data_IF_433750676899
#
_entry.id   IF_433750676899
#
_cell.length_a   1.000
_cell.length_b   1.000
_cell.length_c   1.000
_cell.angle_alpha   90.00
_cell.angle_beta   90.00
_cell.angle_gamma   90.00
#
_symmetry.space_group_name_H-M   'P 1'
#
loop_
_entity.id
_entity.type
_entity.pdbx_description
1 polymer ?
#
# COMPACT_ATOMS: atom_id res chain seq x y z
N UNK A 1 19.75 14.43 -1.38
CA UNK A 1 21.18 14.55 -2.65
C UNK A 1 22.03 13.03 -1.95
N UNK A 2 22.80 13.33 -1.09
CA UNK A 2 23.43 12.31 -0.48
C UNK A 2 22.87 10.76 -0.52
N UNK A 3 21.77 10.50 -0.24
CA UNK A 3 21.05 9.07 -0.31
C UNK A 3 20.95 8.93 -2.11
N UNK A 4 20.63 9.91 -2.82
CA UNK A 4 20.67 9.35 -4.18
C UNK A 4 22.23 9.12 -4.38
N UNK A 5 23.41 9.64 -3.82
CA UNK A 5 24.64 9.57 -4.54
C UNK A 5 24.94 8.26 -4.00
N UNK A 6 24.68 8.10 -2.48
CA UNK A 6 25.00 6.37 -1.72
C UNK A 6 24.34 5.31 -2.49
N UNK A 7 23.05 5.19 -3.02
CA UNK A 7 22.51 4.22 -3.61
C UNK A 7 22.91 4.35 -5.40
N UNK A 8 23.28 5.43 -5.97
CA UNK A 8 24.08 5.27 -7.01
C UNK A 8 25.08 4.58 -6.85
N UNK A 9 26.29 4.89 -5.91
CA UNK A 9 27.60 4.12 -6.02
C UNK A 9 27.20 2.94 -5.32
N UNK A 10 26.58 2.27 -5.13
CA UNK A 10 26.22 1.29 -4.41
C UNK A 10 25.71 0.41 -5.56
N UNK A 11 25.04 0.45 -6.50
CA UNK A 11 24.52 0.21 -7.50
C UNK A 11 24.55 0.32 -8.87
N UNK A 12 25.66 1.20 -9.37
CA UNK A 12 26.53 1.43 -10.24
C UNK A 12 27.52 0.23 -10.84
N UNK A 13 28.32 0.00 -9.70
CA UNK A 13 29.45 -0.63 -10.38
C UNK A 13 28.59 -2.43 -10.74
N UNK A 14 28.32 -2.96 -10.08
CA UNK A 14 27.07 -4.04 -10.27
C UNK A 14 26.26 -4.00 -11.08
N UNK A 15 25.79 -2.76 -11.58
CA UNK A 15 24.74 -2.94 -12.57
C UNK A 15 25.58 -2.83 -13.67
N UNK A 16 26.88 -1.76 -13.61
CA UNK A 16 27.44 -1.96 -14.71
C UNK A 16 28.38 -3.19 -15.59
N UNK A 17 28.71 -4.09 -14.40
CA UNK A 17 29.56 -5.18 -14.57
C UNK A 17 28.49 -6.39 -15.00
N UNK A 18 27.09 -6.30 -14.71
CA UNK A 18 26.38 -6.92 -15.49
C UNK A 18 25.80 -6.42 -17.00
N UNK A 19 25.63 -5.33 -16.77
CA UNK A 19 25.33 -4.89 -18.14
C UNK A 19 26.55 -5.50 -18.99
N UNK A 20 27.70 -5.43 -18.95
CA UNK A 20 29.07 -5.95 -19.77
C UNK A 20 28.81 -7.37 -20.35
N UNK A 21 28.28 -8.23 -19.17
CA UNK A 21 28.30 -10.12 -19.98
C UNK A 21 27.88 -10.01 -21.03
N UNK A 22 26.96 -9.83 -21.26
CA UNK A 22 25.45 -9.73 -22.43
C UNK A 22 27.12 -9.57 -23.83
N UNK A 23 27.64 -8.15 -24.07
CA UNK A 23 28.60 -7.96 -24.89
C UNK A 23 29.63 -8.48 -24.91
N UNK A 24 30.35 -9.08 -23.54
CA UNK A 24 30.94 -9.89 -24.00
C UNK A 24 31.06 -11.56 -24.22
N UNK A 25 29.94 -12.10 -24.26
CA UNK A 25 29.48 -12.90 -24.45
C UNK A 25 29.31 -13.28 -25.95
N UNK A 26 29.02 -12.20 -26.62
CA UNK A 26 29.17 -11.68 -28.29
C UNK A 26 30.03 -11.71 -28.88
N UNK A 27 31.06 -10.87 -27.93
CA UNK A 27 32.25 -10.67 -28.63
C UNK A 27 32.94 -12.03 -28.48
N UNK A 28 32.78 -12.77 -27.53
CA UNK A 28 33.59 -14.25 -27.13
C UNK A 28 32.85 -15.24 -28.31
N UNK A 29 31.84 -15.04 -28.53
CA UNK A 29 31.59 -16.08 -29.78
C UNK A 29 31.78 -15.68 -31.05
N UNK A 30 33.15 -16.18 -31.36
CA UNK A 30 33.98 -15.85 -33.06
C UNK A 30 33.04 -16.71 -33.66
N UNK A 31 32.57 -15.98 -35.00
CA UNK A 31 31.84 -17.26 -35.98
C UNK A 31 31.67 -16.61 -37.10
N UNK A 32 31.79 -17.15 -38.08
CA UNK A 32 31.58 -17.07 -39.63
C UNK A 32 30.52 -16.72 -40.24
N UNK A 33 29.02 -17.08 -39.20
CA UNK A 33 27.68 -16.32 -39.39
C UNK A 33 27.58 -15.72 -38.68
N UNK A 34 27.68 -13.64 -38.54
CA UNK A 34 27.86 -13.07 -37.11
C UNK A 34 26.42 -13.13 -36.95
N UNK A 35 25.49 -12.77 -38.38
CA UNK A 35 23.71 -12.53 -38.00
C UNK A 35 23.15 -13.76 -37.31
N UNK A 36 23.46 -14.66 -37.66
CA UNK A 36 22.68 -15.72 -37.24
C UNK A 36 23.13 -16.48 -35.78
N UNK A 37 24.53 -15.85 -35.36
CA UNK A 37 24.70 -16.19 -34.26
C UNK A 37 24.52 -15.24 -32.81
N UNK A 38 24.47 -14.17 -34.02
CA UNK A 38 23.81 -12.68 -32.41
C UNK A 38 22.59 -13.15 -32.07
N UNK A 39 21.56 -13.69 -33.08
CA UNK A 39 20.27 -14.36 -33.19
C UNK A 39 20.19 -15.09 -32.14
N UNK A 40 20.72 -16.15 -32.17
CA UNK A 40 20.62 -17.18 -31.12
C UNK A 40 20.96 -16.67 -29.70
N UNK A 41 22.32 -16.10 -29.89
CA UNK A 41 22.81 -15.71 -28.09
C UNK A 41 21.33 -14.70 -28.04
N UNK A 42 20.94 -13.60 -28.31
CA UNK A 42 20.10 -12.93 -27.90
C UNK A 42 18.99 -13.87 -27.65
N UNK A 43 18.04 -14.39 -28.49
CA UNK A 43 17.01 -15.74 -28.02
C UNK A 43 17.39 -16.01 -27.20
N UNK A 44 18.73 -16.99 -26.75
CA UNK A 44 18.99 -18.09 -25.40
C UNK A 44 18.90 -17.01 -24.77
N UNK A 45 19.47 -15.49 -24.22
CA UNK A 45 19.86 -14.42 -23.09
C UNK A 45 17.91 -13.93 -22.95
N UNK A 46 17.49 -13.72 -23.98
CA UNK A 46 15.74 -13.49 -23.75
C UNK A 46 14.81 -14.60 -22.98
N UNK A 47 15.41 -15.83 -23.54
CA UNK A 47 14.62 -17.19 -22.46
C UNK A 47 15.25 -17.25 -21.15
N UNK A 48 16.46 -17.17 -21.30
CA UNK A 48 16.77 -17.17 -19.98
C UNK A 48 16.43 -15.83 -19.10
N UNK A 49 16.34 -14.72 -19.56
CA UNK A 49 15.30 -13.34 -18.63
C UNK A 49 14.59 -13.66 -18.33
N UNK A 50 13.41 -14.46 -19.17
CA UNK A 50 12.22 -14.67 -19.04
C UNK A 50 11.88 -15.52 -17.70
N UNK A 51 12.70 -17.06 -18.03
CA UNK A 51 12.53 -17.79 -17.53
C UNK A 51 13.26 -17.77 -16.06
N UNK A 52 14.21 -16.82 -16.18
CA UNK A 52 14.95 -16.53 -14.37
C UNK A 52 13.96 -15.62 -13.84
N UNK A 53 13.41 -14.96 -14.46
CA UNK A 53 12.42 -13.91 -13.56
C UNK A 53 11.41 -14.82 -12.83
N UNK A 54 10.20 -15.83 -13.69
CA UNK A 54 9.73 -16.32 -13.23
C UNK A 54 10.00 -17.23 -11.94
N UNK A 55 11.32 -17.96 -12.71
CA UNK A 55 11.68 -18.81 -11.68
C UNK A 55 12.15 -18.56 -9.95
N UNK A 56 12.95 -17.24 -10.49
CA UNK A 56 13.60 -16.52 -9.60
C UNK A 56 12.47 -15.69 -7.98
N UNK A 57 11.60 -14.80 -8.91
CA UNK A 57 10.62 -14.24 -8.44
C UNK A 57 9.03 -15.01 -7.82
N UNK A 58 8.73 -16.09 -8.37
CA UNK A 58 7.92 -16.84 -7.38
C UNK A 58 8.47 -18.44 -6.87
N UNK A 59 9.67 -18.55 -7.05
CA UNK A 59 10.19 -19.70 -6.48
C UNK A 59 11.01 -19.65 -5.48
N UNK A 60 12.28 -18.89 -6.04
CA UNK A 60 13.48 -19.17 -5.10
C UNK A 60 13.19 -17.77 -4.54
N UNK A 61 12.90 -16.69 -4.69
CA UNK A 61 13.07 -15.34 -3.37
C UNK A 61 11.89 -15.65 -2.76
N UNK A 62 10.85 -16.51 -2.73
CA UNK A 62 9.54 -17.08 -2.17
C UNK A 62 9.86 -18.41 -1.26
N UNK A 63 10.94 -18.84 -1.28
CA UNK A 63 11.82 -20.23 -0.59
C UNK A 63 12.54 -19.54 0.46
N UNK A 64 13.41 -19.03 -0.24
CA UNK A 64 15.00 -18.19 0.10
C UNK A 64 14.64 -17.34 1.10
N UNK A 65 14.13 -16.44 0.64
CA UNK A 65 14.08 -14.86 1.41
C UNK A 65 15.32 -13.72 0.30
N UNK A 66 15.28 -12.72 0.81
CA UNK A 66 15.82 -11.81 -0.09
C UNK A 66 17.56 -11.88 -0.04
N UNK A 67 18.10 -11.90 0.61
CA UNK A 67 19.28 -12.16 1.34
C UNK A 67 19.92 -13.45 0.41
N UNK A 68 19.31 -14.84 0.79
CA UNK A 68 20.16 -16.13 0.58
C UNK A 68 19.75 -15.93 -1.13
N UNK A 69 18.75 -15.50 -1.56
CA UNK A 69 18.42 -15.11 -3.11
C UNK A 69 18.89 -14.68 -3.46
N UNK A 70 19.75 -13.71 -2.80
CA UNK A 70 21.20 -12.60 -3.70
C UNK A 70 22.60 -13.16 -3.24
N UNK A 71 22.51 -13.97 -2.77
CA UNK A 71 24.37 -14.92 -2.14
C UNK A 71 24.16 -15.57 -3.74
N UNK A 72 22.35 -16.52 -3.63
CA UNK A 72 22.67 -17.11 -4.76
C UNK A 72 23.10 -16.90 -5.95
N UNK A 73 22.29 -15.59 -6.63
CA UNK A 73 22.84 -14.96 -7.85
C UNK A 73 24.35 -14.86 -7.79
N UNK A 74 25.06 -14.55 -6.97
CA UNK A 74 26.10 -13.95 -6.47
C UNK A 74 26.98 -15.38 -6.94
N UNK A 75 26.51 -16.42 -6.56
CA UNK A 75 27.49 -17.77 -6.43
C UNK A 75 26.53 -18.07 -7.66
N UNK A 76 26.09 -18.04 -8.34
CA UNK A 76 25.85 -18.28 -9.77
C UNK A 76 26.70 -17.85 -11.04
N UNK A 77 27.24 -15.82 -10.93
CA UNK A 77 27.77 -15.74 -11.21
C UNK A 77 29.64 -16.26 -11.18
N UNK A 78 29.77 -16.36 -9.98
CA UNK A 78 31.29 -16.99 -9.54
C UNK A 78 31.49 -18.44 -10.48
N UNK A 79 30.04 -19.05 -10.41
CA UNK A 79 30.10 -20.20 -10.82
C UNK A 79 30.62 -20.18 -12.64
N UNK A 80 29.85 -19.07 -13.27
CA UNK A 80 30.00 -18.96 -14.63
C UNK A 80 31.02 -18.10 -15.28
N UNK A 81 32.06 -17.36 -13.89
CA UNK A 81 32.95 -16.81 -14.18
C UNK A 81 34.35 -17.61 -14.09
N UNK A 82 34.28 -19.06 -12.86
CA UNK A 82 34.97 -19.98 -13.30
C UNK A 82 34.89 -20.96 -14.34
N UNK A 83 33.95 -21.60 -15.06
CA UNK A 83 33.42 -22.20 -15.90
C UNK A 83 34.58 -21.33 -17.10
N UNK A 84 34.16 -19.56 -17.69
CA UNK A 84 34.97 -19.38 -18.39
C UNK A 84 35.97 -18.97 -17.97
N UNK A 85 36.79 -18.62 -16.94
CA UNK A 85 37.92 -19.29 -16.63
C UNK A 85 38.98 -20.10 -17.06
N UNK A 86 38.14 -21.24 -16.84
CA UNK A 86 38.63 -22.73 -17.29
C UNK A 86 38.85 -22.81 -18.38
N UNK A 87 37.60 -22.50 -19.91
CA UNK A 87 37.85 -22.94 -20.79
C UNK A 87 37.97 -21.55 -22.00
N UNK A 88 37.75 -20.14 -21.91
CA UNK A 88 38.07 -19.35 -22.53
C UNK A 88 39.21 -18.47 -22.47
N UNK A 89 39.88 -18.10 -21.06
CA UNK A 89 40.51 -17.26 -20.63
C UNK A 89 42.29 -18.62 -19.75
N UNK A 90 42.16 -19.53 -20.81
CA UNK A 90 43.69 -20.26 -20.04
C UNK A 90 44.92 -19.42 -19.71
N UNK A 91 44.90 -18.29 -19.88
CA UNK A 91 46.25 -18.04 -19.69
C UNK A 91 46.17 -16.91 -18.18
N UNK A 92 45.29 -16.82 -17.73
CA UNK A 92 44.49 -15.89 -16.75
C UNK A 92 43.19 -17.06 -15.66
N UNK A 93 43.73 -18.14 -15.96
CA UNK A 93 43.06 -18.87 -15.08
C UNK A 93 43.11 -18.66 -13.37
N UNK A 94 44.38 -19.07 -13.59
CA UNK A 94 44.94 -19.34 -11.58
C UNK A 94 44.38 -18.46 -11.15
N UNK A 95 44.48 -16.41 -11.71
CA UNK A 95 44.07 -15.41 -10.98
C UNK A 95 42.60 -15.39 -11.17
N UNK A 96 41.97 -15.58 -11.90
CA UNK A 96 40.31 -16.03 -12.19
C UNK A 96 39.75 -16.75 -10.97
N UNK A 97 40.64 -17.96 -10.83
CA UNK A 97 39.96 -19.16 -9.84
C UNK A 97 40.14 -18.46 -8.49
N UNK A 98 41.08 -17.83 -7.98
CA UNK A 98 41.83 -17.37 -7.15
C UNK A 98 40.36 -16.11 -6.58
N UNK A 99 40.11 -15.33 -7.40
CA UNK A 99 39.11 -14.59 -7.52
C UNK A 99 37.67 -14.98 -7.39
N UNK A 100 37.40 -16.24 -7.85
CA UNK A 100 36.57 -16.74 -7.37
C UNK A 100 36.28 -17.69 -5.90
N UNK A 101 37.30 -18.01 -5.63
CA UNK A 101 37.55 -18.85 -4.42
C UNK A 101 37.32 -17.38 -3.33
N UNK A 102 37.85 -16.48 -3.83
CA UNK A 102 37.64 -15.00 -2.65
C UNK A 102 36.08 -14.78 -2.43
N UNK A 103 35.40 -14.84 -3.94
CA UNK A 103 34.11 -14.39 -3.97
C UNK A 103 32.87 -15.10 -2.93
N UNK A 104 33.72 -16.84 -3.12
CA UNK A 104 32.86 -17.82 -2.77
C UNK A 104 33.44 -17.46 -1.19
N UNK A 105 34.24 -17.36 -0.65
CA UNK A 105 34.75 -16.88 1.03
C UNK A 105 33.88 -15.98 1.39
N UNK A 106 33.74 -14.84 0.77
CA UNK A 106 32.60 -14.07 1.05
C UNK A 106 31.51 -13.72 1.30
N UNK A 107 31.21 -14.48 0.75
CA UNK A 107 29.30 -15.02 0.40
C UNK A 107 29.44 -15.95 1.36
N UNK A 108 30.18 -17.06 2.04
CA UNK A 108 30.19 -17.63 2.85
C UNK A 108 30.12 -17.07 4.57
N UNK A 109 30.99 -15.79 4.45
CA UNK A 109 31.36 -15.21 5.73
C UNK A 109 30.41 -13.73 5.68
N UNK A 110 29.55 -13.59 4.94
CA UNK A 110 28.28 -12.85 5.02
C UNK A 110 27.30 -12.51 6.11
N UNK A 111 27.66 -11.63 6.51
CA UNK A 111 26.52 -11.57 8.00
C UNK A 111 25.26 -11.97 7.56
N UNK A 112 24.26 -12.12 8.54
CA UNK A 112 23.12 -11.81 8.31
C UNK A 112 22.28 -10.92 8.24
N UNK A 113 21.72 -10.11 7.45
CA UNK A 113 20.75 -8.70 7.56
C UNK A 113 20.07 -8.58 9.13
N UNK A 114 20.59 -7.68 9.59
CA UNK A 114 19.85 -7.05 10.68
C UNK A 114 18.34 -6.47 10.49
N UNK A 115 17.46 -7.60 10.03
CA UNK A 115 16.37 -7.06 9.89
C UNK A 115 15.26 -6.53 10.29
N UNK A 116 15.25 -7.00 12.02
CA UNK A 116 14.89 -5.35 12.59
C UNK A 116 15.23 -4.57 12.54
N UNK A 117 16.08 -3.70 12.23
CA UNK A 117 16.99 -2.50 11.95
C UNK A 117 16.82 -2.27 10.10
N UNK A 118 16.65 -3.10 9.32
CA UNK A 118 16.18 -2.37 8.07
C UNK A 118 14.46 -2.20 8.05
N UNK A 119 13.61 -2.60 8.89
CA UNK A 119 12.64 -2.58 8.84
C UNK A 119 11.76 -1.45 10.37
N UNK A 120 12.95 -0.91 11.05
CA UNK A 120 12.63 -0.06 12.44
C UNK A 120 11.80 1.35 11.38
N UNK A 121 11.28 1.27 10.46
CA UNK A 121 10.92 3.00 9.55
C UNK A 121 11.98 3.82 9.39
N UNK A 122 13.52 3.51 9.86
CA UNK A 122 14.04 4.70 10.03
C UNK A 122 14.99 5.03 8.59
N UNK A 123 14.27 3.90 7.92
CA UNK A 123 14.88 4.06 6.28
C UNK A 123 13.68 4.95 5.36
N UNK A 124 12.17 5.09 6.02
CA UNK A 124 10.86 5.60 5.63
C UNK A 124 11.04 6.97 6.10
N UNK A 125 10.94 6.82 7.27
CA UNK A 125 10.69 8.53 8.20
C UNK A 125 11.79 9.36 8.01
N UNK A 126 12.74 8.35 8.21
CA UNK A 126 14.16 9.14 7.84
C UNK A 126 14.82 9.82 9.69
N UNK A 127 14.29 8.83 10.53
CA UNK A 127 14.25 9.51 12.02
C UNK A 127 14.62 8.51 12.48
N UNK A 128 14.75 7.95 14.31
CA UNK A 128 14.47 6.82 14.69
C UNK A 128 14.43 5.39 14.46
N UNK A 129 13.16 5.65 13.63
CA UNK A 129 12.16 4.86 13.67
C UNK A 129 11.12 4.84 14.50
N UNK A 130 9.95 3.75 13.89
CA UNK A 130 8.42 4.14 14.03
C UNK A 130 8.18 4.00 15.15
N UNK A 131 8.88 2.74 16.36
CA UNK A 131 8.78 2.27 17.66
C UNK A 131 10.02 2.66 18.41
N UNK A 132 10.80 3.67 18.24
CA UNK A 132 11.88 3.90 19.61
C UNK A 132 12.44 3.07 20.62
N UNK A 133 13.21 2.23 20.53
CA UNK A 133 14.12 1.11 21.43
C UNK A 133 12.73 -0.23 21.70
N UNK A 134 11.52 -0.10 20.47
CA UNK A 134 10.55 -1.62 20.67
C UNK A 134 11.20 -2.87 20.43
N UNK A 135 10.71 -3.84 21.18
CA UNK A 135 11.05 -5.03 20.97
C UNK A 135 10.40 -5.77 19.92
N UNK A 136 11.20 -6.27 18.46
CA UNK A 136 10.93 -6.74 17.77
C UNK A 136 10.39 -8.21 17.98
N UNK A 137 8.76 -8.51 18.04
CA UNK A 137 8.18 -10.18 18.53
C UNK A 137 7.90 -10.63 16.60
N UNK A 138 7.95 -9.87 15.75
CA UNK A 138 7.69 -11.21 15.00
C UNK A 138 8.17 -10.50 13.57
N UNK A 139 9.33 -11.17 12.70
CA UNK A 139 9.76 -10.74 11.47
C UNK A 139 9.11 -11.50 10.35
N UNK A 140 8.87 -11.43 8.83
CA UNK A 140 7.84 -12.26 8.53
C UNK A 140 8.41 -11.59 6.85
N UNK A 141 9.23 -12.52 5.92
CA UNK A 141 9.07 -11.56 4.44
C UNK A 141 8.46 -12.86 3.54
N UNK A 142 7.55 -12.08 2.50
CA UNK A 142 6.63 -12.47 1.41
C UNK A 142 7.37 -12.30 0.54
N UNK A 143 6.73 -12.26 -0.90
CA UNK A 143 7.07 -12.37 -2.02
C UNK A 143 6.26 -10.60 -2.37
N UNK A 144 4.54 -10.75 -2.12
CA UNK A 144 3.95 -9.60 -2.56
C UNK A 144 3.65 -8.72 -1.14
N UNK A 145 4.12 -8.78 0.15
CA UNK A 145 4.16 -7.67 1.20
C UNK A 145 5.74 -7.21 1.59
N UNK A 146 6.86 -7.86 1.55
CA UNK A 146 7.85 -7.87 1.62
C UNK A 146 8.21 -8.28 3.07
N UNK A 147 8.79 -6.88 3.70
CA UNK A 147 9.13 -8.04 5.12
C UNK A 147 7.68 -7.12 6.21
N UNK A 148 7.11 -7.77 6.52
CA UNK A 148 6.20 -7.29 7.96
C UNK A 148 7.24 -7.78 9.09
N UNK A 149 6.64 -6.60 10.15
CA UNK A 149 7.23 -6.56 11.26
C UNK A 149 6.45 -5.85 12.49
N UNK A 150 6.11 -6.47 13.36
CA UNK A 150 5.81 -6.59 14.70
C UNK A 150 6.48 -5.84 15.11
N UNK A 151 6.40 -4.69 16.15
CA UNK A 151 7.01 -4.35 17.64
C UNK A 151 6.50 -4.00 18.41
N UNK A 152 6.75 -4.72 19.86
CA UNK A 152 6.12 -4.17 20.94
C UNK A 152 6.88 -2.76 21.46
N UNK A 153 5.84 -1.57 21.85
CA UNK A 153 6.81 -0.85 22.68
C UNK A 153 6.80 -0.72 24.41
N UNK A 154 7.11 -0.44 24.74
CA UNK A 154 7.44 -0.12 26.72
C UNK A 154 6.16 -0.20 27.36
N UNK A 155 5.15 0.13 26.79
CA UNK A 155 3.75 -0.39 27.28
C UNK A 155 3.17 -1.33 27.11
N UNK A 156 3.38 -2.49 26.20
CA UNK A 156 3.23 -3.25 25.55
C UNK A 156 2.21 -3.41 24.43
N UNK A 157 1.90 -2.03 24.00
CA UNK A 157 1.04 -1.95 22.46
C UNK A 157 2.42 -2.37 21.42
N UNK A 158 1.13 -3.35 20.65
CA UNK A 158 2.20 -3.88 19.31
C UNK A 158 1.77 -3.09 17.78
N UNK A 159 2.53 -3.06 17.08
CA UNK A 159 3.08 -2.14 15.79
C UNK A 159 3.10 -2.89 14.70
N UNK A 160 2.16 -2.63 13.69
CA UNK A 160 2.38 -3.41 12.61
C UNK A 160 3.17 -2.14 11.80
N UNK A 161 4.24 -3.61 10.90
CA UNK A 161 5.12 -2.72 9.97
C UNK A 161 5.76 -3.40 8.70
N UNK A 162 5.33 -2.80 7.47
CA UNK A 162 5.59 -3.45 6.19
C UNK A 162 6.63 -2.64 5.81
N UNK A 163 7.71 -3.60 5.37
CA UNK A 163 8.96 -3.21 4.99
C UNK A 163 9.42 -1.36 5.88
N UNK A 164 9.38 -1.05 7.02
CA UNK A 164 9.53 -0.26 8.19
C UNK A 164 8.77 0.89 7.92
N UNK A 165 7.57 0.45 7.27
CA UNK A 165 6.70 1.45 7.06
C UNK A 165 5.16 1.15 8.21
N UNK A 166 4.61 2.08 8.65
CA UNK A 166 3.36 1.92 9.70
C UNK A 166 2.61 1.11 8.92
N UNK A 167 1.52 0.60 9.49
CA UNK A 167 0.30 -0.18 9.22
C UNK A 167 -0.66 0.56 9.63
N UNK A 168 -0.13 -0.23 11.22
CA UNK A 168 -1.29 0.23 12.02
C UNK A 168 -1.14 -0.42 13.60
N UNK A 169 -1.94 0.05 14.79
CA UNK A 169 -1.20 -0.56 16.10
C UNK A 169 -2.46 -1.05 16.88
N UNK A 170 -2.63 -1.59 18.09
CA UNK A 170 -3.67 -1.43 18.41
C UNK A 170 -3.52 -0.78 20.13
N UNK A 171 -3.52 -0.08 19.84
CA UNK A 171 -3.45 1.55 20.59
C UNK A 171 -4.58 2.63 20.46
N UNK A 172 -3.46 3.58 19.90
CA UNK A 172 -3.48 4.84 19.84
C UNK A 172 -4.19 5.55 17.98
N UNK A 173 -4.55 4.19 17.00
CA UNK A 173 -5.27 4.43 16.09
C UNK A 173 -6.46 3.47 16.05
N UNK A 174 -6.77 3.01 17.31
CA UNK A 174 -8.57 2.00 16.75
C UNK A 174 -9.44 3.06 16.26
N UNK A 175 -9.28 4.12 16.71
CA UNK A 175 -9.95 4.93 16.36
C UNK A 175 -10.22 5.06 15.07
N UNK A 176 -8.93 5.53 14.45
CA UNK A 176 -8.71 5.55 13.12
C UNK A 176 -9.34 4.93 12.11
N UNK A 177 -8.96 3.59 12.51
CA UNK A 177 -9.04 2.27 11.67
C UNK A 177 -10.37 2.10 12.05
N UNK A 178 -10.93 2.47 12.79
CA UNK A 178 -12.55 2.27 13.28
C UNK A 178 -13.51 3.12 12.31
N UNK A 179 -13.15 4.36 11.95
CA UNK A 179 -13.54 5.00 11.15
C UNK A 179 -13.57 4.41 9.65
N UNK A 180 -12.81 3.82 9.26
CA UNK A 180 -12.76 3.14 7.88
C UNK A 180 -13.92 2.29 7.68
N UNK A 181 -14.67 1.74 8.96
CA UNK A 181 -15.89 1.04 8.89
C UNK A 181 -17.09 1.62 8.99
N UNK A 182 -17.24 2.30 10.33
CA UNK A 182 -17.78 3.39 10.61
C UNK A 182 -18.76 4.07 9.39
N UNK A 183 -17.84 4.80 9.34
CA UNK A 183 -18.06 6.12 8.31
C UNK A 183 -19.11 5.80 6.84
N UNK A 184 -18.82 4.69 6.36
CA UNK A 184 -19.49 4.59 4.65
C UNK A 184 -20.69 3.27 5.38
N UNK A 185 -20.79 2.85 6.48
CA UNK A 185 -22.03 1.71 7.02
C UNK A 185 -22.94 2.97 7.36
N UNK A 186 -22.63 4.04 7.71
CA UNK A 186 -23.44 5.25 8.14
C UNK A 186 -24.51 5.77 6.96
N UNK A 187 -23.92 5.63 5.58
CA UNK A 187 -24.20 6.54 4.48
C UNK A 187 -25.10 5.52 4.04
N UNK A 188 -24.11 4.19 3.88
CA UNK A 188 -25.10 3.03 3.14
C UNK A 188 -26.76 2.37 3.25
N UNK A 189 -27.40 2.58 2.20
CA UNK A 189 -28.57 2.56 2.34
C UNK A 189 -28.95 0.91 2.81
N UNK A 190 -28.21 -0.38 2.18
CA UNK A 190 -28.28 -1.47 2.88
C UNK A 190 -27.09 -2.28 3.78
N UNK A 191 -27.50 -3.55 3.97
CA UNK A 191 -25.97 -4.14 4.79
C UNK A 191 -25.84 -5.85 4.34
N UNK A 192 -26.54 -5.83 3.00
CA UNK A 192 -26.07 -6.95 2.60
C UNK A 192 -24.94 -7.35 2.93
N UNK A 193 -23.57 -6.99 1.72
CA UNK A 193 -22.54 -7.38 1.41
C UNK A 193 -21.43 -6.35 1.55
N UNK A 194 -20.56 -6.28 2.30
CA UNK A 194 -19.23 -5.51 2.22
C UNK A 194 -17.94 -6.26 1.97
N UNK A 195 -17.10 -5.28 0.94
CA UNK A 195 -15.63 -5.38 0.69
C UNK A 195 -14.71 -4.65 1.41
N UNK A 196 -13.73 -5.08 2.20
CA UNK A 196 -12.52 -4.47 2.97
C UNK A 196 -11.25 -4.77 1.99
N UNK A 197 -10.94 -3.34 1.69
CA UNK A 197 -9.40 -4.00 0.40
C UNK A 197 -8.52 -3.20 1.57
N UNK A 198 -7.48 -3.95 1.89
CA UNK A 198 -6.20 -4.61 2.90
C UNK A 198 -6.81 -4.70 4.45
N UNK A 199 -6.14 -5.77 4.83
CA UNK A 199 -6.44 -5.89 6.07
C UNK A 199 -5.64 -5.86 7.38
N UNK A 200 -4.63 -5.02 7.29
CA UNK A 200 -3.48 -4.58 8.09
C UNK A 200 -3.64 -5.15 9.27
N UNK A 201 -3.80 -4.41 10.42
CA UNK A 201 -4.32 -5.07 11.91
C UNK A 201 -5.50 -5.93 12.02
N UNK A 202 -6.23 -6.03 10.88
CA UNK A 202 -7.78 -7.02 10.87
C UNK A 202 -8.81 -5.70 11.53
N UNK A 203 -8.61 -4.12 12.30
CA UNK A 203 -9.49 -3.57 12.81
C UNK A 203 -10.57 -3.10 12.22
N UNK A 204 -10.63 -2.80 11.17
CA UNK A 204 -11.94 -2.17 10.40
C UNK A 204 -12.56 -2.99 9.88
N UNK A 205 -11.72 -4.88 9.35
CA UNK A 205 -13.01 -5.29 9.34
C UNK A 205 -13.50 -6.41 10.35
N UNK A 206 -12.70 -6.19 10.96
CA UNK A 206 -13.78 -6.43 13.03
C UNK A 206 -15.28 -5.43 12.79
N UNK A 207 -15.05 -4.44 12.52
CA UNK A 207 -16.05 -3.07 12.84
C UNK A 207 -16.95 -3.47 11.53
N UNK A 208 -16.84 -3.80 10.81
CA UNK A 208 -17.57 -3.78 9.60
C UNK A 208 -18.60 -5.43 10.27
N UNK A 209 -17.69 -6.55 10.76
CA UNK A 209 -18.50 -7.28 11.24
C UNK A 209 -19.33 -7.35 12.46
N UNK A 210 -18.77 -6.24 13.19
CA UNK A 210 -19.52 -5.90 14.17
C UNK A 210 -21.19 -5.10 13.97
N UNK A 211 -21.29 -4.93 12.89
CA UNK A 211 -22.77 -5.01 12.30
C UNK A 211 -23.62 -5.92 11.12
N UNK A 212 -24.61 -6.00 10.87
CA UNK A 212 -25.62 -6.93 10.61
C UNK A 212 -25.24 -7.33 9.69
N UNK A 213 -23.77 -7.30 8.60
CA UNK A 213 -23.92 -7.71 7.13
C UNK A 213 -24.06 -9.31 7.12
N UNK A 214 -24.33 -9.63 5.83
CA UNK A 214 -24.48 -10.85 5.05
C UNK A 214 -23.20 -11.00 5.06
N UNK A 215 -22.92 -10.57 4.49
CA UNK A 215 -20.96 -11.45 3.65
C UNK A 215 -20.31 -9.80 3.84
N UNK A 216 -19.07 -10.49 3.95
CA UNK A 216 -17.83 -9.77 4.06
C UNK A 216 -16.71 -10.45 3.58
N UNK A 217 -16.35 -9.48 2.57
CA UNK A 217 -15.27 -10.04 2.04
C UNK A 217 -14.07 -9.07 2.10
N UNK A 218 -13.14 -10.18 2.53
CA UNK A 218 -11.45 -9.23 2.64
C UNK A 218 -10.80 -9.71 2.05
N UNK A 219 -10.05 -8.85 1.41
CA UNK A 219 -8.49 -8.55 0.51
C UNK A 219 -7.90 -8.33 1.29
N UNK A 220 -6.73 -9.39 1.10
CA UNK A 220 -5.15 -9.04 1.21
C UNK A 220 -4.46 -9.63 0.94
N UNK A 221 -3.44 -8.80 0.27
CA UNK A 221 -2.38 -9.18 -0.93
C UNK A 221 -1.31 -10.04 0.01
N UNK A 222 -0.86 -9.64 1.33
CA UNK A 222 0.03 -10.42 1.90
C UNK A 222 -0.11 -11.45 2.83
N UNK A 223 -0.05 -12.95 2.64
CA UNK A 223 0.08 -13.33 3.83
C UNK A 223 0.65 -13.64 4.98
N UNK A 224 1.47 -12.78 5.02
CA UNK A 224 2.57 -12.39 6.31
C UNK A 224 1.36 -11.34 7.12
N UNK A 225 0.51 -10.01 6.34
CA UNK A 225 -0.02 -9.41 7.07
C UNK A 225 -1.60 -9.94 7.64
N UNK A 226 -1.63 -11.48 6.75
CA UNK A 226 -3.31 -12.39 7.13
C UNK A 226 -2.71 -13.03 8.73
N UNK A 227 -1.71 -13.40 8.24
CA UNK A 227 -0.86 -14.57 9.70
C UNK A 227 -1.10 -13.49 10.87
N UNK A 228 -0.37 -12.48 10.56
CA UNK A 228 -0.26 -11.20 11.80
C UNK A 228 -2.02 -11.09 12.81
N UNK A 229 -2.32 -10.43 11.43
CA UNK A 229 -3.87 -9.98 11.91
C UNK A 229 -4.24 -10.89 12.62
N UNK A 230 -4.42 -12.75 12.10
CA UNK A 230 -4.61 -13.97 12.77
C UNK A 230 -4.13 -13.89 14.36
N UNK A 231 -3.07 -13.87 14.53
CA UNK A 231 -2.00 -14.26 15.65
C UNK A 231 -1.93 -13.18 16.84
N UNK A 232 -1.52 -11.79 16.32
CA UNK A 232 -1.37 -10.57 17.05
C UNK A 232 -2.02 -9.46 17.47
N UNK A 233 -3.50 -9.53 16.57
CA UNK A 233 -4.22 -8.70 16.46
C UNK A 233 -5.99 -9.34 16.95
N UNK A 234 -5.87 -10.70 17.02
CA UNK A 234 -6.83 -10.87 17.63
C UNK A 234 -8.41 -10.40 18.74
N UNK A 235 -7.12 -9.54 19.69
CA UNK A 235 -7.92 -8.67 20.67
C UNK A 235 -8.55 -7.71 20.72
N UNK A 236 -7.95 -6.66 18.92
CA UNK A 236 -8.78 -5.46 18.65
C UNK A 236 -9.09 -5.64 17.70
N UNK A 237 -9.05 -6.75 16.53
CA UNK A 237 -9.92 -7.10 15.42
C UNK A 237 -10.84 -8.14 15.28
N UNK A 238 -11.39 -8.57 16.98
CA UNK A 238 -12.86 -9.29 17.16
C UNK A 238 -12.68 -10.86 16.62
N UNK A 239 -11.20 -11.31 16.51
CA UNK A 239 -10.95 -12.30 15.84
C UNK A 239 -12.07 -12.55 14.59
N UNK A 240 -11.92 -11.66 13.49
CA UNK A 240 -12.89 -11.27 13.05
C UNK A 240 -12.69 -12.85 11.80
N UNK A 241 -11.37 -13.01 11.80
CA UNK A 241 -11.43 -13.89 10.60
C UNK A 241 -11.75 -15.53 10.68
N UNK A 242 -12.51 -15.47 11.94
CA UNK A 242 -13.45 -16.41 12.23
C UNK A 242 -14.92 -16.24 12.66
N UNK A 243 -15.25 -15.16 11.99
CA UNK A 243 -16.71 -14.73 11.35
C UNK A 243 -16.98 -16.00 10.53
N UNK A 244 -17.89 -16.40 10.24
CA UNK A 244 -18.38 -17.34 9.09
C UNK A 244 -19.33 -16.61 8.36
N UNK A 245 -19.33 -15.39 8.36
CA UNK A 245 -19.90 -14.24 7.24
C UNK A 245 -18.39 -13.66 6.55
N UNK A 246 -17.28 -13.86 6.72
CA UNK A 246 -16.40 -13.13 6.34
C UNK A 246 -15.49 -14.20 5.40
N UNK A 247 -15.56 -14.05 4.20
CA UNK A 247 -14.55 -14.84 3.07
C UNK A 247 -13.14 -13.65 3.24
N UNK A 248 -12.21 -14.43 3.58
CA UNK A 248 -10.84 -13.68 3.26
C UNK A 248 -10.43 -14.48 1.94
N UNK A 249 -9.55 -13.77 1.06
CA UNK A 249 -9.50 -13.49 -0.50
C UNK A 249 -7.76 -13.08 -0.71
N UNK A 250 -6.78 -13.66 -1.32
CA UNK A 250 -5.58 -13.46 -1.04
C UNK A 250 -5.17 -13.05 -2.01
N UNK A 251 -5.72 -11.76 -2.90
CA UNK A 251 -5.75 -11.30 -3.82
C UNK A 251 -5.47 -10.01 -4.02
N UNK A 252 -5.10 -9.16 -5.19
CA UNK A 252 -5.12 -7.89 -5.76
C UNK A 252 -6.73 -6.85 -5.01
N UNK A 253 -6.98 -6.58 -4.73
CA UNK A 253 -8.60 -6.36 -4.77
C UNK A 253 -8.97 -5.35 -5.79
N UNK A 254 -8.03 -4.86 -6.87
CA UNK A 254 -8.63 -4.33 -8.17
C UNK A 254 -8.72 -5.41 -8.88
N UNK A 255 -8.09 -6.38 -8.90
CA UNK A 255 -7.83 -7.46 -9.97
C UNK A 255 -9.55 -8.31 -9.24
N UNK A 256 -9.93 -8.15 -8.06
CA UNK A 256 -10.78 -8.96 -7.86
C UNK A 256 -12.30 -7.79 -8.22
N UNK A 257 -12.21 -6.70 -8.32
CA UNK A 257 -13.11 -5.68 -9.13
C UNK A 257 -13.36 -6.27 -10.12
N UNK A 258 -12.08 -6.48 -11.24
CA UNK A 258 -11.94 -6.28 -12.62
C UNK A 258 -12.21 -7.74 -13.05
N UNK A 259 -12.40 -8.63 -12.56
CA UNK A 259 -12.77 -9.92 -12.83
C UNK A 259 -13.80 -10.50 -12.23
N UNK A 260 -14.57 -10.27 -11.27
CA UNK A 260 -15.53 -9.94 -10.59
C UNK A 260 -17.11 -9.61 -10.78
N UNK A 261 -17.85 -10.14 -10.26
CA UNK A 261 -19.33 -9.10 -10.43
C UNK A 261 -20.35 -8.65 -9.41
N UNK A 262 -19.76 -9.35 -8.52
CA UNK A 262 -20.40 -8.86 -7.49
C UNK A 262 -20.77 -7.81 -7.01
N UNK A 263 -21.73 -7.19 -6.18
CA UNK A 263 -21.61 -5.81 -6.15
C UNK A 263 -22.01 -5.86 -4.34
N UNK A 264 -21.62 -4.55 -4.03
CA UNK A 264 -21.38 -4.16 -2.43
C UNK A 264 -22.07 -2.84 -2.13
N UNK A 265 -22.64 -2.94 -0.52
CA UNK A 265 -23.47 -1.75 0.15
C UNK A 265 -22.53 -1.29 0.52
N UNK A 266 -21.11 -1.46 1.11
CA UNK A 266 -19.59 -0.57 1.58
C UNK A 266 -18.89 -1.10 0.72
N UNK A 267 -17.85 -0.79 0.45
CA UNK A 267 -16.32 -1.13 -0.27
C UNK A 267 -15.57 0.06 0.75
N UNK A 268 -14.92 -0.55 1.44
CA UNK A 268 -13.83 -0.14 2.80
C UNK A 268 -12.36 -0.48 1.42
N UNK A 269 -11.45 0.87 1.08
CA UNK A 269 -10.04 0.63 1.04
C UNK A 269 -8.98 1.26 2.43
N UNK A 270 -8.38 0.39 2.66
CA UNK A 270 -7.51 0.96 3.56
C UNK A 270 -5.91 0.94 3.57
N UNK A 271 -6.06 1.17 2.40
CA UNK A 271 -4.27 1.35 1.59
C UNK A 271 -3.24 2.55 2.15
N UNK A 272 -2.46 2.63 3.25
CA UNK A 272 -2.14 3.19 4.26
C UNK A 272 -1.39 4.56 3.71
N UNK A 273 -0.88 4.32 1.96
CA UNK A 273 -0.19 5.73 1.65
C UNK A 273 0.01 5.71 0.32
N UNK A 274 -0.53 6.34 -0.38
CA UNK A 274 -0.08 7.15 -1.92
C UNK A 274 1.31 6.46 -2.23
N UNK A 275 2.01 6.58 -1.86
CA UNK A 275 3.45 7.25 -2.22
C UNK A 275 4.28 5.89 -2.28
N UNK A 276 3.53 5.02 -1.66
CA UNK A 276 4.27 3.53 -2.13
C UNK A 276 4.11 3.05 -3.43
N UNK A 277 4.72 2.43 -4.17
CA UNK A 277 5.07 1.95 -5.41
C UNK A 277 3.55 1.14 -5.64
N UNK A 278 3.11 1.47 -6.92
CA UNK A 278 1.63 0.33 -6.99
C UNK A 278 0.41 0.69 -6.15
N UNK A 279 0.44 1.47 -5.02
CA UNK A 279 -0.64 2.09 -4.25
C UNK A 279 -1.53 3.06 -4.84
N UNK A 280 -0.82 3.98 -5.55
CA UNK A 280 -1.56 5.04 -6.49
C UNK A 280 -2.68 4.43 -7.44
N UNK A 281 -2.41 2.84 -7.77
CA UNK A 281 -3.55 2.58 -8.59
C UNK A 281 -4.93 2.26 -8.51
N UNK A 282 -5.17 2.41 -6.71
CA UNK A 282 -6.37 2.68 -6.51
C UNK A 282 -6.91 3.74 -6.02
N UNK A 283 -6.40 4.79 -6.33
CA UNK A 283 -6.59 6.52 -6.88
C UNK A 283 -6.61 6.74 -7.92
N UNK A 284 -6.82 6.20 -9.09
CA UNK A 284 -6.82 6.24 -10.22
C UNK A 284 -8.52 7.09 -10.62
N UNK A 285 -8.56 7.12 -11.64
CA UNK A 285 -9.71 7.54 -12.20
C UNK A 285 -10.61 6.28 -12.77
N UNK A 286 -9.87 5.41 -13.28
CA UNK A 286 -10.49 4.09 -14.08
C UNK A 286 -10.51 3.10 -12.79
N UNK A 287 -9.98 2.97 -11.56
CA UNK A 287 -10.34 2.49 -10.37
C UNK A 287 -11.81 2.85 -9.60
N UNK A 288 -11.75 4.28 -9.40
CA UNK A 288 -12.51 4.62 -9.13
C UNK A 288 -13.99 4.59 -10.10
N UNK A 289 -14.13 4.63 -11.42
CA UNK A 289 -15.33 3.77 -12.77
C UNK A 289 -15.54 2.43 -11.98
N UNK A 290 -14.43 1.60 -12.08
CA UNK A 290 -14.50 0.17 -11.82
C UNK A 290 -14.99 0.21 -10.36
N UNK A 291 -15.18 0.85 -9.23
CA UNK A 291 -15.72 0.91 -7.90
C UNK A 291 -16.95 1.18 -7.66
N UNK A 292 -17.45 1.94 -9.09
CA UNK A 292 -18.70 2.55 -8.91
C UNK A 292 -19.47 1.73 -9.59
N UNK A 293 -18.98 0.82 -10.24
CA UNK A 293 -20.20 -0.15 -10.91
C UNK A 293 -20.09 -1.61 -9.91
N UNK A 294 -19.31 -1.57 -9.03
CA UNK A 294 -19.50 -2.61 -8.10
C UNK A 294 -20.11 -1.88 -6.72
N UNK A 295 -21.13 -1.02 -6.86
CA UNK A 295 -21.22 -0.19 -5.36
C UNK A 295 -23.00 -0.92 -5.89
N UNK A 296 -23.80 -1.17 -5.04
CA UNK A 296 -25.01 -1.24 -5.10
C UNK A 296 -25.93 0.44 -4.94
N UNK A 297 -27.38 0.11 -5.33
CA UNK A 297 -27.97 1.59 -5.34
C UNK A 297 -28.09 1.88 -3.80
N UNK A 298 -27.27 3.28 -3.91
CA UNK A 298 -27.09 3.80 -2.45
C UNK A 298 -26.05 3.21 -1.37
N UNK A 299 -25.00 2.44 -2.52
CA UNK A 299 -23.60 2.08 -1.67
C UNK A 299 -22.99 3.44 -1.73
N UNK A 300 -22.02 3.00 -0.73
CA UNK A 300 -20.96 3.72 -0.05
C UNK A 300 -19.28 3.10 -0.27
N UNK A 301 -18.58 4.26 -1.39
CA UNK A 301 -17.10 3.63 -0.99
C UNK A 301 -16.72 4.40 -0.48
N UNK A 302 -15.52 4.32 0.40
CA UNK A 302 -14.93 4.69 1.40
C UNK A 302 -13.36 4.19 1.11
N UNK A 303 -12.29 5.74 0.80
CA UNK A 303 -10.77 5.83 0.85
C UNK A 303 -10.48 6.14 2.23
N UNK A 304 -9.38 5.69 2.79
CA UNK A 304 -8.57 6.32 3.50
C UNK A 304 -7.43 7.59 2.58
N UNK A 305 -7.85 8.24 3.28
CA UNK A 305 -7.39 9.81 3.10
C UNK A 305 -5.87 10.04 3.38
N UNK A 306 -4.88 10.26 2.92
CA UNK A 306 -3.56 10.61 3.57
C UNK A 306 -3.71 12.52 3.43
N UNK A 307 -3.21 12.62 5.31
CA UNK A 307 -3.40 13.81 5.44
C UNK A 307 -1.45 14.33 5.28
N UNK A 308 -0.88 13.47 6.16
CA UNK A 308 0.52 13.31 6.42
C UNK A 308 1.29 13.56 5.00
N UNK A 309 2.88 14.14 4.96
CA UNK A 309 3.70 13.95 4.18
C UNK A 309 2.87 14.28 2.76
N UNK A 310 1.99 14.94 2.49
CA UNK A 310 1.21 15.29 1.27
C UNK A 310 0.88 16.50 1.19
N UNK A 311 0.97 17.32 -0.23
CA UNK A 311 0.60 18.43 -0.25
C UNK A 311 -0.52 18.81 -1.06
N UNK A 312 -0.41 20.29 -0.72
CA UNK A 312 -2.03 21.02 -1.38
C UNK A 312 -2.20 20.24 -2.68
N UNK A 313 -1.60 20.22 -3.68
CA UNK A 313 -2.07 20.04 -4.81
C UNK A 313 -2.06 18.48 -5.06
N UNK A 314 -1.57 17.54 -4.22
CA UNK A 314 -1.66 16.30 -4.08
C UNK A 314 -3.11 16.04 -3.57
N UNK A 315 -3.25 16.33 -2.17
CA UNK A 315 -4.71 16.38 -2.19
C UNK A 315 -5.64 17.13 -3.06
N UNK A 316 -5.42 17.87 -3.59
CA UNK A 316 -6.59 18.28 -4.99
C UNK A 316 -6.81 17.40 -5.75
N UNK A 317 -5.60 16.70 -6.12
CA UNK A 317 -5.68 15.64 -7.13
C UNK A 317 -6.55 14.19 -7.02
N UNK A 318 -6.44 13.82 -5.19
CA UNK A 318 -6.96 12.85 -4.85
C UNK A 318 -8.34 13.26 -4.92
N UNK A 319 -9.02 14.34 -4.50
CA UNK A 319 -10.22 14.46 -4.18
C UNK A 319 -10.77 14.89 -5.84
N UNK A 320 -10.43 15.42 -6.86
CA UNK A 320 -10.87 15.71 -7.56
C UNK A 320 -10.78 14.26 -8.85
N UNK A 321 -9.75 13.64 -8.61
CA UNK A 321 -10.27 12.23 -9.58
C UNK A 321 -11.46 11.45 -8.66
N UNK A 322 -11.42 11.58 -7.63
CA UNK A 322 -12.93 10.58 -6.89
C UNK A 322 -14.16 11.70 -7.53
N UNK A 323 -14.04 13.05 -7.36
CA UNK A 323 -15.03 13.67 -7.88
C UNK A 323 -15.59 13.44 -9.16
N UNK A 324 -14.67 13.59 -10.14
CA UNK A 324 -15.07 13.13 -11.75
C UNK A 324 -16.12 12.18 -11.83
N UNK A 325 -16.07 10.67 -10.75
CA UNK A 325 -16.59 10.09 -11.07
C UNK A 325 -18.27 9.73 -10.31
N UNK A 326 -17.99 10.06 -9.09
CA UNK A 326 -19.14 10.01 -7.84
C UNK A 326 -19.36 11.97 -7.66
N UNK A 327 -20.90 11.81 -7.79
CA UNK A 327 -21.80 13.11 -7.80
C UNK A 327 -21.46 13.63 -6.32
N UNK A 328 -21.61 12.67 -5.15
CA UNK A 328 -21.36 12.83 -3.98
C UNK A 328 -20.32 12.34 -2.88
N UNK A 329 -19.60 13.47 -2.58
CA UNK A 329 -18.49 13.16 -2.29
C UNK A 329 -18.21 14.13 -0.55
N UNK A 330 -17.68 13.07 0.05
CA UNK A 330 -17.26 14.07 1.13
C UNK A 330 -15.75 13.54 2.08
N UNK A 331 -15.36 14.53 2.48
CA UNK A 331 -14.09 14.08 3.56
C UNK A 331 -14.36 14.51 4.47
N UNK A 332 -14.09 13.58 5.73
CA UNK A 332 -13.76 13.27 6.74
C UNK A 332 -12.62 13.21 7.63
N UNK A 333 -13.13 13.45 9.38
CA UNK A 333 -11.67 13.14 9.77
C UNK A 333 -11.86 12.45 11.16
N UNK A 334 -10.87 11.16 11.44
CA UNK A 334 -11.64 10.18 12.40
C UNK A 334 -10.20 10.07 13.21
N UNK A 335 -10.13 10.49 14.66
CA UNK A 335 -8.97 10.59 15.29
C UNK A 335 -7.37 11.75 13.98
N UNK A 336 -6.53 11.11 13.41
CA UNK A 336 -5.18 11.87 12.83
C UNK A 336 -5.52 10.87 11.53
N UNK A 337 -6.52 10.10 11.05
CA UNK A 337 -6.81 9.70 9.74
C UNK A 337 -7.73 10.49 8.83
N UNK A 338 -7.51 10.50 7.36
CA UNK A 338 -8.59 10.80 6.56
C UNK A 338 -9.71 9.88 5.89
N UNK A 339 -10.78 10.20 5.50
CA UNK A 339 -11.64 9.52 5.17
C UNK A 339 -12.40 9.69 3.62
N UNK A 340 -12.29 9.85 2.91
CA UNK A 340 -13.27 9.92 1.25
C UNK A 340 -13.90 9.18 1.59
N UNK A 341 -15.63 9.64 1.71
CA UNK A 341 -16.77 8.71 1.25
C UNK A 341 -17.06 8.88 -0.06
N UNK A 342 -17.57 8.61 -0.81
CA UNK A 342 -18.26 8.29 -2.50
C UNK A 342 -19.41 7.64 -2.64
N UNK A 343 -20.66 8.76 -2.82
CA UNK A 343 -21.99 7.44 -3.58
C UNK A 343 -22.26 8.07 -5.01
N UNK A 344 -22.94 7.22 -5.54
CA UNK A 344 -23.76 7.56 -6.60
C UNK A 344 -25.06 8.16 -6.06
N UNK A 345 -25.39 8.30 -4.66
CA UNK A 345 -26.29 8.56 -3.94
C UNK A 345 -25.94 9.38 -2.48
N UNK A 346 -26.97 10.46 -2.43
CA UNK A 346 -26.55 11.71 -1.47
C UNK A 346 -26.72 10.93 -0.09
N UNK A 347 -25.42 11.46 0.54
CA UNK A 347 -24.34 10.72 1.67
C UNK A 347 -25.04 11.48 3.12
N UNK A 348 -26.22 10.72 3.11
CA UNK A 348 -27.37 11.42 4.49
C UNK A 348 -27.62 10.28 5.17
N UNK A 349 -28.25 10.74 6.44
CA UNK A 349 -28.43 9.44 7.64
C UNK A 349 -29.10 10.26 8.96
N UNK A 350 -30.28 9.32 9.03
CA UNK A 350 -31.06 9.94 9.84
C UNK A 350 -30.92 9.71 11.91
N UNK A 351 -30.89 10.85 12.60
CA UNK A 351 -30.69 10.63 14.18
C UNK A 351 -31.62 8.75 14.54
N UNK A 352 -32.52 8.73 13.97
CA UNK A 352 -33.01 7.15 14.17
C UNK A 352 -32.16 6.40 13.76
N UNK A 353 -31.41 6.25 12.67
CA UNK A 353 -30.78 5.05 11.82
C UNK A 353 -29.10 5.00 12.66
N UNK A 354 -28.61 6.58 13.11
CA UNK A 354 -27.52 6.43 13.77
C UNK A 354 -28.02 5.37 15.32
N UNK A 355 -28.99 5.59 16.19
CA UNK A 355 -29.23 5.41 17.40
C UNK A 355 -29.70 3.94 17.29
N UNK A 356 -30.20 3.70 15.95
CA UNK A 356 -30.41 2.21 15.88
C UNK A 356 -29.60 0.94 15.41
N UNK A 357 -28.31 1.75 14.27
CA UNK A 357 -26.75 1.51 14.42
C UNK A 357 -26.16 1.13 15.60
N UNK A 358 -25.93 1.98 16.96
CA UNK A 358 -25.29 1.55 17.65
C UNK A 358 -25.41 0.13 18.47
N UNK A 359 -27.13 -0.10 18.20
CA UNK A 359 -27.76 -1.10 19.12
C UNK A 359 -27.35 -2.64 18.28
N UNK A 360 -26.70 -2.44 16.93
CA UNK A 360 -26.53 -3.85 16.39
C UNK A 360 -25.51 -4.81 16.80
N UNK A 361 -25.45 -5.61 17.08
CA UNK A 361 -24.59 -6.88 16.82
C UNK A 361 -23.57 -6.57 18.25
N UNK A 362 -22.33 -5.83 17.83
CA UNK A 362 -21.11 -5.29 18.82
C UNK A 362 -21.02 -3.74 18.45
N UNK A 363 -21.37 -3.16 17.77
CA UNK A 363 -21.29 -2.10 17.13
C UNK A 363 -20.57 -1.02 18.73
N UNK A 364 -21.06 -1.39 19.33
CA UNK A 364 -21.08 0.01 20.95
C UNK A 364 -20.17 -0.67 21.00
N UNK A 365 -18.95 -1.47 21.41
CA UNK A 365 -17.76 -1.64 22.10
C UNK A 365 -16.69 -1.89 21.05
N UNK A 366 -16.89 -1.52 19.74
CA UNK A 366 -16.46 -0.75 18.91
C UNK A 366 -16.09 0.65 18.91
N UNK A 367 -17.07 1.61 19.77
CA UNK A 367 -17.11 2.71 19.55
C UNK A 367 -16.39 3.42 20.32
N UNK A 368 -15.06 2.20 21.67
CA UNK A 368 -14.60 3.17 22.43
C UNK A 368 -15.03 4.48 23.32
N UNK A 369 -16.60 4.19 23.56
CA UNK A 369 -16.79 4.96 24.85
C UNK A 369 -17.82 6.46 23.70
N UNK A 370 -17.44 7.04 22.56
CA UNK A 370 -18.03 7.82 21.61
C UNK A 370 -19.38 7.40 21.21
N UNK A 371 -19.60 7.96 20.82
CA UNK A 371 -21.29 7.68 19.89
C UNK A 371 -20.99 7.94 18.22
N UNK A 372 -21.78 7.16 17.09
CA UNK A 372 -21.62 7.05 16.04
C UNK A 372 -22.00 8.25 14.85
N UNK A 373 -23.05 9.55 15.93
CA UNK A 373 -23.39 10.75 15.75
C UNK A 373 -21.44 11.51 15.66
N UNK A 374 -20.53 11.25 16.46
CA UNK A 374 -19.42 11.71 16.81
C UNK A 374 -18.32 11.31 15.24
N UNK A 375 -18.94 10.75 14.72
CA UNK A 375 -18.02 9.94 13.66
C UNK A 375 -18.09 10.98 12.20
N UNK A 376 -19.78 11.45 12.07
CA UNK A 376 -20.88 12.24 11.42
C UNK A 376 -19.86 13.53 11.53
N UNK A 377 -19.78 13.80 12.88
CA UNK A 377 -19.05 15.60 13.39
C UNK A 377 -17.67 15.55 12.70
N UNK A 378 -17.22 14.51 12.52
CA UNK A 378 -15.81 14.24 12.04
C UNK A 378 -15.84 14.86 10.49
N UNK A 379 -16.88 15.17 9.70
CA UNK A 379 -17.22 15.49 8.07
C UNK A 379 -16.14 17.38 8.33
N UNK A 380 -15.29 17.29 7.19
CA UNK A 380 -14.62 18.04 7.17
C UNK A 380 -14.84 19.43 6.09
N UNK A 381 -15.23 18.54 5.39
CA UNK A 381 -16.05 19.40 3.88
C UNK A 381 -16.94 18.61 3.21
N UNK A 382 -17.99 19.12 2.57
CA UNK A 382 -19.10 18.38 2.07
C UNK A 382 -18.58 18.50 0.62
N UNK A 383 -19.55 17.87 -0.30
CA UNK A 383 -19.43 18.63 -1.56
C UNK A 383 -19.39 19.79 -2.27
N UNK A 384 -20.30 21.15 -1.48
CA UNK A 384 -20.07 22.48 -2.23
C UNK A 384 -18.64 22.82 -1.50
N UNK A 385 -18.44 22.14 -0.38
CA UNK A 385 -17.12 22.34 0.13
C UNK A 385 -16.11 22.25 -0.76
N UNK A 386 -16.50 20.61 -1.37
CA UNK A 386 -15.05 20.20 -2.50
C UNK A 386 -15.08 21.02 -3.55
N UNK A 387 -16.25 21.72 -3.90
CA UNK A 387 -16.32 22.39 -5.00
C UNK A 387 -15.53 23.52 -5.02
N UNK A 388 -15.72 24.28 -4.16
CA UNK A 388 -15.08 25.50 -3.69
C UNK A 388 -13.53 25.56 -3.48
N UNK A 389 -13.25 24.31 -3.08
CA UNK A 389 -11.70 24.02 -2.87
C UNK A 389 -11.31 23.34 -4.43
N UNK A 390 -11.79 22.44 -4.78
CA UNK A 390 -11.09 22.77 -6.49
C UNK A 390 -11.39 24.16 -7.19
N UNK A 391 -12.25 24.89 -7.35
CA UNK A 391 -11.91 26.07 -8.16
C UNK A 391 -10.81 26.85 -7.47
N UNK A 392 -10.68 27.01 -6.48
CA UNK A 392 -9.54 27.84 -5.90
C UNK A 392 -7.96 27.37 -6.22
N UNK A 393 -8.23 25.71 -6.07
CA UNK A 393 -6.68 24.94 -6.44
C UNK A 393 -6.35 25.03 -8.11
N UNK A 394 -7.46 25.09 -8.48
CA UNK A 394 -7.61 25.38 -9.76
C UNK A 394 -6.83 26.76 -10.63
N UNK A 395 -7.13 27.83 -9.82
CA UNK A 395 -7.14 29.07 -10.26
C UNK A 395 -5.90 29.58 -9.62
N UNK A 396 -5.29 28.94 -8.43
CA UNK A 396 -4.29 29.26 -7.63
C UNK A 396 -2.73 28.31 -8.86
N UNK A 397 -3.70 27.22 -9.27
CA UNK A 397 -2.31 26.29 -10.38
C UNK A 397 -2.36 26.79 -11.70
N UNK A 398 -3.32 27.55 -11.93
CA UNK A 398 -3.69 27.95 -13.81
C UNK A 398 -3.92 26.50 -14.08
N UNK A 399 -4.49 25.52 -14.09
CA UNK A 399 -5.02 24.71 -14.31
C UNK A 399 -6.53 23.91 -14.42
N UNK A 400 -6.33 23.53 -15.35
CA UNK A 400 -8.25 22.64 -15.79
C UNK A 400 -8.22 21.80 -14.95
N UNK A 401 -9.70 21.18 -14.39
CA UNK A 401 -10.23 19.76 -13.82
C UNK A 401 -9.38 18.36 -14.59
N UNK A 402 -9.16 18.47 -15.74
CA UNK A 402 -8.94 17.36 -15.77
C UNK A 402 -7.08 17.21 -15.74
N UNK A 403 -6.72 18.58 -15.43
CA UNK A 403 -5.19 18.31 -15.02
C UNK A 403 -5.03 18.12 -13.39
N UNK A 404 -5.95 17.88 -12.77
CA UNK A 404 -5.76 17.26 -11.47
C UNK A 404 -6.47 15.91 -11.86
N UNK A 405 -6.99 15.26 -12.49
CA UNK A 405 -7.22 14.34 -12.56
C UNK A 405 -6.35 13.01 -12.56
N UNK A 406 -5.67 12.16 -11.62
CA UNK A 406 -4.75 11.34 -11.80
C UNK A 406 -5.85 9.79 -12.72
N UNK A 407 -4.94 9.43 -13.66
CA UNK A 407 -5.41 8.62 -14.26
C UNK A 407 -4.50 7.33 -14.59
N UNK A 408 -4.37 5.96 -15.23
CA UNK A 408 -4.21 4.77 -15.57
C UNK A 408 -2.89 5.19 -16.31
N UNK A 409 -2.59 6.20 -17.23
CA UNK A 409 -2.18 6.51 -18.67
C UNK A 409 -1.15 7.92 -17.81
N UNK A 410 -1.34 8.77 -16.64
CA UNK A 410 -1.04 9.85 -16.42
C UNK A 410 -0.16 9.62 -15.09
N UNK A 411 -0.74 8.82 -14.06
CA UNK A 411 0.25 8.19 -13.15
C UNK A 411 0.46 9.65 -11.99
N UNK A 412 -0.35 10.19 -12.27
CA UNK A 412 -0.05 11.85 -11.48
C UNK A 412 0.22 11.30 -9.93
N UNK A 413 -0.55 10.75 -9.07
CA UNK A 413 0.18 10.58 -7.64
C UNK A 413 1.03 9.15 -7.71
N UNK A 414 1.10 8.59 -8.49
CA UNK A 414 2.40 7.51 -8.79
C UNK A 414 3.79 8.43 -8.56
N UNK A 415 3.87 9.53 -9.34
CA UNK A 415 5.25 10.09 -9.29
C UNK A 415 5.62 11.66 -8.69
N UNK A 416 4.10 11.69 -8.10
CA UNK A 416 4.03 13.41 -7.49
C UNK A 416 3.99 12.98 -5.86
N UNK A 417 3.65 12.00 -5.23
CA UNK A 417 3.72 11.74 -4.19
C UNK A 417 4.66 11.54 -3.53
N UNK A 418 5.63 10.32 -3.27
CA UNK A 418 6.98 9.84 -3.52
C UNK A 418 7.82 11.65 -3.25
N UNK A 419 7.44 12.32 -3.51
CA UNK A 419 8.19 13.86 -3.60
C UNK A 419 7.65 14.30 -2.02
N UNK A 420 6.33 14.28 -1.80
CA UNK A 420 5.99 14.77 -0.39
C UNK A 420 6.19 14.28 0.59
N UNK A 421 7.14 12.92 0.63
CA UNK A 421 7.75 11.95 1.82
C UNK A 421 9.00 12.95 2.42
N UNK A 422 9.49 14.19 1.92
CA UNK A 422 10.41 14.97 1.95
C UNK A 422 9.91 15.53 3.40
N UNK A 423 10.50 16.28 4.58
CA UNK A 423 10.28 16.81 5.58
C UNK A 423 10.01 18.04 5.50
N UNK A 424 9.90 18.82 4.26
CA UNK A 424 8.26 19.79 3.87
C UNK A 424 7.70 20.21 3.86
N UNK A 425 6.85 19.49 3.85
CA UNK A 425 5.10 18.38 3.68
C UNK A 425 4.43 18.74 4.69
N UNK A 426 3.24 19.42 4.35
CA UNK A 426 2.20 20.01 5.72
C UNK A 426 2.19 19.04 6.25
N UNK A 427 2.07 19.00 7.78
CA UNK A 427 1.66 18.56 8.77
C UNK A 427 -0.08 17.94 9.29
N UNK A 428 -0.10 17.03 9.63
CA UNK A 428 -1.59 16.48 9.67
C UNK A 428 -2.61 17.51 10.11
N UNK A 429 -1.96 18.81 11.36
CA UNK A 429 -3.09 19.37 11.12
C UNK A 429 -3.00 20.60 10.62
N UNK A 430 -1.61 21.16 9.85
CA UNK A 430 -1.77 21.67 8.42
C UNK A 430 -2.90 21.49 7.74
N UNK A 431 -2.77 20.43 7.17
CA UNK A 431 -4.02 19.90 5.92
C UNK A 431 -5.18 19.91 6.33
N UNK A 432 -5.58 19.12 7.52
CA UNK A 432 -6.66 19.50 8.51
C UNK A 432 -7.13 21.11 8.71
N UNK A 433 -6.09 21.87 8.87
CA UNK A 433 -6.61 23.61 9.33
C UNK A 433 -6.82 24.23 7.59
N UNK A 434 -6.12 24.10 7.06
CA UNK A 434 -6.24 24.48 5.82
C UNK A 434 -7.83 23.76 4.52
N UNK A 435 -8.17 22.53 4.74
CA UNK A 435 -9.32 21.97 4.34
C UNK A 435 -10.50 22.65 5.15
N UNK A 436 -10.42 23.08 6.66
CA UNK A 436 -11.47 23.13 7.34
C UNK A 436 -11.65 24.77 7.02
N UNK A 437 -11.06 25.60 5.95
CA UNK A 437 -11.49 26.85 5.36
C UNK A 437 -12.77 26.57 4.53
N UNK A 438 -13.08 25.57 4.25
CA UNK A 438 -14.09 25.17 3.38
C UNK A 438 -14.94 24.83 3.35
N UNK A 439 -14.85 24.02 5.23
CA UNK A 439 -16.62 23.67 5.75
C UNK A 439 -17.19 24.71 5.85
N UNK A 440 -18.36 24.35 5.21
CA UNK A 440 -19.96 25.54 5.51
C UNK A 440 -20.51 25.17 6.63
N UNK A 441 -21.20 26.20 7.59
CA UNK A 441 -22.14 26.08 8.64
C UNK A 441 -22.92 25.04 9.15
N UNK A 442 -23.65 24.86 7.63
CA UNK A 442 -24.40 24.06 7.18
C UNK A 442 -24.01 22.59 6.77
N UNK A 443 -22.68 22.02 6.89
CA UNK A 443 -22.31 20.89 6.58
C UNK A 443 -23.25 19.19 7.19
N UNK A 444 -22.99 19.71 8.75
CA UNK A 444 -23.67 18.72 8.94
C UNK A 444 -25.61 18.36 9.17
N UNK A 445 -25.88 19.91 8.81
CA UNK A 445 -27.48 19.52 8.37
C UNK A 445 -27.17 18.81 6.80
N UNK A 446 -27.01 19.15 6.66
CA UNK A 446 -26.92 18.61 5.32
C UNK A 446 -27.07 17.32 5.18
N UNK A 447 -26.00 16.69 6.09
CA UNK A 447 -25.92 15.11 6.43
C UNK A 447 -26.60 14.56 7.49
N UNK A 448 -26.99 14.71 8.21
CA UNK A 448 -27.61 14.06 9.24
C UNK A 448 -29.27 15.28 9.26
N UNK A 449 -30.28 14.42 8.93
CA UNK A 449 -31.73 14.34 8.75
C UNK A 449 -32.21 14.40 10.23
N UNK A 450 -33.21 14.75 10.49
CA UNK A 450 -34.26 14.76 11.70
C UNK A 450 -34.59 13.14 11.79
#
# INVERSE_FOLDING_TARGET
>A
MARGLAAFVALAVPVMLMGTTFPLVLRAARTSTVGADVGRLTVANTMGSVVGSILFGFVVLARLGSQRSLVLVALAYLGFAAFSARHVLPRLRLRALGLVASGVVVAILLPKWDLARLTSGANVYFDEGVVPNGVVEMIKEDVHGGVTTIVRDAAGNRTLLTNGKFQGNDSLELRDNRGLAHLPVLFAKKRDRAMVIGLGTGVSAGTVAAYDFKRIDVIELSPAIIETALDQFKGVNHDVMRDPRVRLLVEDGRNILLTGHETYDVISIEISSIWFAGAANLYNHEFYELASRHLEQGGVLQQWFQLHHTNRENVATVIATMRKVFPHVIVAVSGHQGHMLASMSPLQVSRDKLFDLEKIGYVEATLGGEHLVDYVKGILIDEKGIDAFLFDTQKRLGKTDDALVSTDMNLLLEYATPKGNIPTADDIPDTIAYLSTYKRRDTLAAHIKP
#
